data_IF_669044333069
#
_entry.id   IF_669044333069
#
_cell.length_a   1.000
_cell.length_b   1.000
_cell.length_c   1.000
_cell.angle_alpha   90.00
_cell.angle_beta   90.00
_cell.angle_gamma   90.00
#
_symmetry.space_group_name_H-M   'P 1'
#
loop_
_entity.id
_entity.type
_entity.pdbx_description
1 polymer ?
#
# COMPACT_ATOMS: atom_id res chain seq x y z
N UNK A 1 28.19 -7.98 -53.55
CA UNK A 1 28.31 -8.92 -52.43
C UNK A 1 28.01 -8.22 -51.38
N UNK A 2 26.77 -8.44 -50.86
CA UNK A 2 25.79 -8.19 -49.91
C UNK A 2 26.12 -9.45 -48.64
N UNK A 3 27.15 -8.11 -47.67
CA UNK A 3 27.10 -9.43 -46.19
C UNK A 3 26.27 -9.37 -45.47
N UNK A 4 25.21 -10.40 -45.15
CA UNK A 4 24.23 -10.52 -44.22
C UNK A 4 25.28 -10.51 -42.47
N UNK A 5 24.59 -9.32 -42.05
CA UNK A 5 25.37 -9.85 -40.58
C UNK A 5 23.88 -10.10 -40.25
N UNK A 6 24.54 -11.82 -39.50
CA UNK A 6 23.53 -12.16 -38.86
C UNK A 6 23.87 -11.61 -37.35
N UNK A 7 23.25 -10.94 -37.22
CA UNK A 7 22.90 -10.79 -35.54
C UNK A 7 22.73 -12.02 -34.61
N UNK A 8 23.43 -12.66 -34.22
CA UNK A 8 22.80 -13.28 -33.46
C UNK A 8 22.51 -13.03 -31.56
N UNK A 9 21.42 -12.98 -31.49
CA UNK A 9 20.53 -12.63 -30.37
C UNK A 9 21.06 -13.94 -29.12
N UNK A 10 21.54 -13.23 -28.46
CA UNK A 10 22.33 -13.79 -27.06
C UNK A 10 21.15 -14.44 -26.67
N UNK A 11 21.50 -15.84 -26.31
CA UNK A 11 21.04 -16.76 -25.43
C UNK A 11 20.52 -16.08 -24.45
N UNK A 12 19.09 -16.23 -24.23
CA UNK A 12 18.61 -15.78 -22.77
C UNK A 12 18.95 -16.64 -21.56
N UNK A 13 19.93 -16.13 -20.57
CA UNK A 13 20.67 -17.07 -19.71
C UNK A 13 19.00 -17.06 -18.72
N UNK A 14 18.98 -18.46 -18.99
CA UNK A 14 17.83 -19.25 -17.98
C UNK A 14 18.50 -18.82 -16.16
N UNK A 15 17.35 -17.83 -15.48
CA UNK A 15 17.60 -17.48 -13.96
C UNK A 15 17.72 -18.83 -13.48
N UNK A 16 18.98 -19.50 -12.60
CA UNK A 16 18.44 -20.13 -11.55
C UNK A 16 18.65 -20.11 -10.48
N UNK A 17 17.61 -20.21 -9.43
CA UNK A 17 17.28 -19.72 -7.92
C UNK A 17 17.11 -21.19 -6.89
N UNK A 18 18.29 -21.31 -6.07
CA UNK A 18 17.91 -21.78 -5.17
C UNK A 18 16.97 -20.70 -4.03
N UNK A 19 16.39 -21.09 -2.71
CA UNK A 19 15.26 -20.40 -2.06
C UNK A 19 15.71 -19.05 -1.52
N UNK A 20 17.06 -19.52 -0.79
CA UNK A 20 17.88 -18.08 -0.55
C UNK A 20 17.77 -17.00 -1.63
N UNK A 21 17.94 -17.16 -3.15
CA UNK A 21 18.33 -16.48 -4.46
C UNK A 21 16.67 -16.22 -4.66
N UNK A 22 15.77 -17.19 -4.28
CA UNK A 22 14.24 -16.60 -4.45
C UNK A 22 14.20 -15.41 -3.63
N UNK A 23 13.82 -15.61 -2.90
CA UNK A 23 13.94 -14.69 -1.45
C UNK A 23 14.68 -13.51 -1.63
N UNK A 24 15.90 -13.41 -1.61
CA UNK A 24 16.56 -12.21 -2.69
C UNK A 24 15.98 -11.44 -3.49
N UNK A 25 15.58 -11.87 -4.65
CA UNK A 25 15.22 -11.84 -5.99
C UNK A 25 13.61 -11.07 -5.58
N UNK A 26 12.89 -11.19 -4.63
CA UNK A 26 11.42 -11.29 -4.78
C UNK A 26 11.55 -9.57 -3.45
N UNK A 27 12.50 -10.03 -2.38
CA UNK A 27 13.29 -8.28 -1.70
C UNK A 27 12.96 -7.31 -3.09
N UNK A 28 13.80 -7.43 -3.49
CA UNK A 28 14.84 -6.78 -4.60
C UNK A 28 13.79 -6.09 -5.98
N UNK A 29 12.82 -7.00 -6.17
CA UNK A 29 11.96 -6.72 -7.73
C UNK A 29 10.73 -7.08 -7.02
N UNK A 30 9.98 -7.17 -6.20
CA UNK A 30 8.35 -7.59 -6.08
C UNK A 30 7.86 -6.17 -5.81
N UNK A 31 6.99 -6.00 -6.73
CA UNK A 31 6.08 -4.93 -7.40
C UNK A 31 5.15 -4.26 -6.12
N UNK A 32 5.00 -5.15 -5.03
CA UNK A 32 4.42 -5.51 -3.49
C UNK A 32 4.59 -4.53 -3.02
N UNK A 33 5.93 -4.89 -2.54
CA UNK A 33 7.04 -4.40 -1.58
C UNK A 33 7.77 -3.25 -2.30
N UNK A 34 8.03 -3.64 -3.33
CA UNK A 34 8.02 -2.04 -3.62
C UNK A 34 7.31 -0.73 -3.26
N UNK A 35 5.98 -0.85 -4.14
CA UNK A 35 4.67 -0.59 -3.44
C UNK A 35 5.20 0.03 -1.97
N UNK A 36 5.08 -0.54 -1.05
CA UNK A 36 5.26 -0.92 0.19
C UNK A 36 5.99 0.47 1.05
N UNK A 37 7.68 0.14 0.17
CA UNK A 37 8.57 1.46 0.27
C UNK A 37 8.08 2.78 0.12
N UNK A 38 7.51 2.86 -1.31
CA UNK A 38 7.28 4.01 -1.76
C UNK A 38 6.18 5.06 -0.39
N UNK A 39 5.69 4.09 0.19
CA UNK A 39 4.70 3.98 1.13
C UNK A 39 4.52 4.83 2.52
N UNK A 40 5.96 3.94 2.69
CA UNK A 40 6.96 4.65 3.75
C UNK A 40 7.60 5.92 3.05
N UNK A 41 7.97 6.17 1.73
CA UNK A 41 8.82 7.61 1.33
C UNK A 41 7.58 8.56 1.27
N UNK A 42 6.65 8.53 1.09
CA UNK A 42 5.22 9.23 1.13
C UNK A 42 4.69 9.41 2.62
N UNK A 43 4.55 8.80 3.26
CA UNK A 43 4.58 9.27 5.45
C UNK A 43 6.26 10.12 5.36
N UNK A 44 6.84 9.82 5.48
CA UNK A 44 7.77 10.63 5.23
C UNK A 44 7.60 12.32 4.61
N UNK A 45 7.24 12.54 3.51
CA UNK A 45 6.63 13.90 2.89
C UNK A 45 5.33 14.18 3.73
N UNK A 46 4.37 13.56 4.19
CA UNK A 46 3.29 13.99 5.01
C UNK A 46 3.49 14.64 6.34
N UNK A 47 4.55 13.83 7.18
CA UNK A 47 5.22 14.24 8.20
C UNK A 47 5.99 15.70 7.64
N UNK A 48 6.41 15.64 6.98
CA UNK A 48 7.11 17.28 6.25
C UNK A 48 6.15 18.12 6.04
N UNK A 49 4.93 17.84 5.66
CA UNK A 49 3.41 18.36 4.96
C UNK A 49 3.17 19.20 6.44
N UNK A 50 2.96 18.21 7.62
CA UNK A 50 2.27 18.48 8.67
C UNK A 50 3.53 19.35 9.24
N UNK A 51 4.36 19.26 9.56
CA UNK A 51 5.48 20.51 9.98
C UNK A 51 5.48 21.69 9.51
N UNK A 52 5.46 21.39 8.03
CA UNK A 52 4.86 23.13 7.08
C UNK A 52 4.08 23.93 7.23
N UNK A 53 2.90 23.30 7.99
CA UNK A 53 1.72 24.20 7.57
C UNK A 53 2.47 24.90 9.13
N UNK A 54 3.07 24.80 9.91
CA UNK A 54 3.59 25.65 10.88
C UNK A 54 4.67 26.91 10.72
N UNK A 55 5.47 26.35 9.75
CA UNK A 55 6.38 27.65 9.31
C UNK A 55 5.50 28.86 8.64
N UNK A 56 5.84 29.56 8.60
CA UNK A 56 5.83 31.11 7.60
C UNK A 56 5.27 30.58 6.27
N UNK A 57 3.85 31.25 5.54
CA UNK A 57 3.03 30.88 4.29
C UNK A 57 3.21 32.25 3.84
N UNK A 58 3.75 32.35 2.39
CA UNK A 58 4.20 33.61 2.06
C UNK A 58 2.80 33.38 0.24
N UNK A 59 1.58 34.04 0.33
CA UNK A 59 1.04 33.86 -0.73
C UNK A 59 1.13 35.64 -1.39
N UNK A 60 0.56 35.22 -3.14
CA UNK A 60 0.35 36.86 -3.61
C UNK A 60 -1.06 36.81 -4.21
N UNK A 61 -1.70 37.38 -4.55
CA UNK A 61 -2.88 37.75 -5.11
C UNK A 61 -2.79 38.81 -5.82
N UNK A 62 -3.54 38.69 -7.37
CA UNK A 62 -3.68 39.99 -8.67
C UNK A 62 -5.38 39.91 -8.50
N UNK A 63 -5.75 41.05 -8.22
CA UNK A 63 -7.21 41.40 -7.89
C UNK A 63 -7.63 42.81 -8.72
N UNK A 64 -8.65 42.04 -9.96
CA UNK A 64 -9.17 43.11 -10.77
C UNK A 64 -10.68 43.32 -10.30
N UNK A 65 -10.96 44.44 -9.98
CA UNK A 65 -12.67 44.49 -9.66
C UNK A 65 -12.82 45.55 -10.33
N UNK A 66 -14.07 44.93 -11.31
CA UNK A 66 -15.21 46.26 -12.18
C UNK A 66 -16.40 46.19 -11.71
N UNK A 67 -17.13 47.44 -11.14
CA UNK A 67 -18.46 47.79 -10.64
C UNK A 67 -19.69 47.90 -11.98
N UNK A 68 -19.00 47.40 -13.30
CA UNK A 68 -19.50 48.11 -14.21
C UNK A 68 -20.35 49.06 -14.63
N UNK A 69 -19.68 50.66 -14.39
CA UNK A 69 -20.83 51.70 -14.04
C UNK A 69 -21.27 52.09 -12.89
N UNK A 70 -21.50 50.86 -12.13
CA UNK A 70 -22.59 51.61 -10.68
C UNK A 70 -21.54 52.74 -10.14
N UNK A 71 -22.50 53.48 -9.47
CA UNK A 71 -22.46 55.04 -9.06
C UNK A 71 -22.75 54.72 -7.03
N UNK A 72 -21.97 55.34 -6.51
CA UNK A 72 -22.17 55.39 -5.10
C UNK A 72 -22.84 56.84 -5.19
N UNK A 73 -24.11 56.60 -4.37
CA UNK A 73 -24.99 58.06 -4.39
C UNK A 73 -24.81 58.34 -2.74
N UNK A 74 -24.22 59.75 -2.47
CA UNK A 74 -23.92 60.12 -1.14
C UNK A 74 -24.40 61.72 -1.14
N UNK A 75 -25.29 61.69 0.08
CA UNK A 75 -25.72 62.68 0.94
C UNK A 75 -25.10 62.95 1.90
N UNK A 76 -24.75 64.23 1.42
CA UNK A 76 -23.88 65.00 2.80
C UNK A 76 -24.70 65.96 3.70
N UNK A 77 -25.88 66.34 2.86
CA UNK A 77 -26.65 67.13 4.07
C UNK A 77 -28.25 66.62 3.91
N UNK A 78 -29.14 66.77 4.64
CA UNK A 78 -30.43 65.78 4.51
C UNK A 78 -31.49 66.92 3.61
N UNK A 79 -31.45 67.87 3.44
CA UNK A 79 -32.41 68.77 2.19
C UNK A 79 -31.61 68.63 0.48
N UNK A 80 -30.13 68.33 0.81
CA UNK A 80 -28.85 68.58 -0.77
C UNK A 80 -29.49 67.04 -1.67
N UNK A 81 -29.60 67.71 -3.08
CA UNK A 81 -29.38 66.37 -3.90
C UNK A 81 -28.24 65.38 -3.39
N UNK A 82 -28.35 63.81 -3.51
CA UNK A 82 -27.14 62.97 -3.60
C UNK A 82 -26.19 63.19 -4.68
N UNK A 83 -24.61 63.26 -4.54
CA UNK A 83 -23.70 63.33 -5.01
C UNK A 83 -23.44 61.42 -5.71
N UNK A 84 -23.20 61.76 -7.00
CA UNK A 84 -22.96 60.29 -7.41
C UNK A 84 -21.42 60.38 -7.89
N UNK A 85 -21.14 59.59 -7.06
CA UNK A 85 -19.36 59.18 -7.33
C UNK A 85 -19.56 57.65 -8.37
N UNK A 86 -18.88 57.94 -9.57
CA UNK A 86 -19.10 56.62 -10.08
C UNK A 86 -17.69 55.77 -9.80
N UNK A 87 -17.58 54.43 -9.34
CA UNK A 87 -16.96 53.01 -8.98
C UNK A 87 -16.30 53.10 -9.69
N UNK A 88 -14.50 53.79 -9.59
CA UNK A 88 -13.85 53.25 -10.96
C UNK A 88 -13.31 51.51 -10.94
N UNK A 89 -12.82 51.02 -11.55
CA UNK A 89 -12.15 49.68 -11.65
C UNK A 89 -10.85 49.76 -10.57
N UNK A 90 -10.92 48.85 -9.82
CA UNK A 90 -9.44 48.85 -8.85
C UNK A 90 -8.73 47.59 -9.43
N UNK A 91 -7.28 47.50 -9.38
CA UNK A 91 -6.47 46.64 -8.92
C UNK A 91 -5.09 46.48 -8.13
N UNK A 92 -5.33 45.40 -6.99
CA UNK A 92 -4.70 45.24 -6.78
C UNK A 92 -3.75 44.33 -6.25
N UNK A 93 -2.44 44.06 -6.52
CA UNK A 93 -1.53 43.31 -6.03
C UNK A 93 -1.17 42.89 -4.60
N UNK A 94 -1.40 42.31 -4.30
CA UNK A 94 -1.28 41.62 -2.24
C UNK A 94 -0.57 40.42 -2.24
N UNK A 95 0.40 41.37 -1.61
CA UNK A 95 1.10 40.26 -0.77
C UNK A 95 0.95 39.10 0.88
N UNK A 96 0.83 39.01 1.15
CA UNK A 96 0.61 38.22 2.66
C UNK A 96 1.83 37.03 2.80
N UNK A 97 2.42 37.47 4.20
CA UNK A 97 2.58 36.13 5.12
C UNK A 97 2.24 36.08 6.14
N UNK A 98 1.98 34.53 6.26
CA UNK A 98 0.83 34.18 7.13
C UNK A 98 1.78 33.76 8.30
N UNK A 99 2.08 33.62 9.29
CA UNK A 99 2.78 32.69 10.79
C UNK A 99 1.54 31.94 11.54
N UNK A 100 1.78 31.13 11.96
CA UNK A 100 0.88 30.44 12.65
C UNK A 100 1.87 30.04 13.91
N UNK A 101 1.48 31.00 15.03
CA UNK A 101 1.79 30.77 16.24
C UNK A 101 1.75 30.15 17.60
N UNK A 102 0.44 29.96 17.37
CA UNK A 102 0.26 28.81 18.30
C UNK A 102 -1.38 28.28 17.82
N UNK A 103 -1.07 26.87 17.71
CA UNK A 103 -2.59 25.82 17.63
C UNK A 103 -2.41 24.58 17.93
N UNK A 104 -3.52 24.34 18.73
CA UNK A 104 -3.60 22.73 19.67
C UNK A 104 -3.43 21.55 18.44
N UNK A 105 -4.18 21.62 17.60
CA UNK A 105 -4.44 20.72 16.53
C UNK A 105 -3.07 20.12 16.06
N UNK A 106 -2.59 21.34 15.20
CA UNK A 106 -0.77 21.89 14.82
C UNK A 106 -0.19 20.64 15.47
N UNK A 107 0.06 20.71 17.09
CA UNK A 107 1.12 19.98 17.46
C UNK A 107 0.77 18.36 17.77
N UNK A 108 -0.55 17.86 17.49
CA UNK A 108 -0.89 16.69 17.89
C UNK A 108 -1.00 16.15 16.49
N UNK A 109 -1.14 17.08 15.55
CA UNK A 109 -1.06 16.52 14.25
C UNK A 109 0.31 16.52 13.62
N UNK A 110 1.30 16.99 14.03
CA UNK A 110 2.35 16.44 13.99
C UNK A 110 3.08 14.74 14.55
N UNK A 111 2.28 14.88 16.35
CA UNK A 111 2.47 13.70 16.65
C UNK A 111 1.76 12.39 15.85
N UNK A 112 0.21 12.51 15.03
CA UNK A 112 -0.25 11.75 14.21
C UNK A 112 0.61 11.21 13.05
N UNK A 113 1.44 12.32 12.50
CA UNK A 113 2.48 12.27 11.44
C UNK A 113 3.62 11.34 11.38
N UNK A 114 4.02 11.27 12.69
CA UNK A 114 4.94 10.84 12.91
C UNK A 114 4.79 9.31 12.94
N UNK A 115 3.70 9.41 13.94
CA UNK A 115 2.98 7.67 14.48
C UNK A 115 2.55 6.72 13.23
N UNK A 116 2.00 7.81 12.14
CA UNK A 116 1.78 7.46 10.61
C UNK A 116 3.13 6.84 9.91
N UNK A 117 4.03 7.50 10.07
CA UNK A 117 5.26 7.19 9.65
C UNK A 117 5.88 5.72 9.94
N UNK A 118 5.61 5.71 11.64
CA UNK A 118 5.95 4.41 12.21
C UNK A 118 5.00 3.62 11.76
N UNK A 119 3.41 3.60 11.63
CA UNK A 119 2.64 2.44 11.35
C UNK A 119 3.34 2.28 9.44
N UNK A 120 3.61 3.12 8.88
CA UNK A 120 4.12 2.50 7.48
C UNK A 120 5.28 1.51 7.16
N UNK A 121 6.38 2.14 8.52
CA UNK A 121 7.38 1.19 8.47
C UNK A 121 7.15 -0.32 8.80
N UNK A 122 5.96 -0.41 9.70
CA UNK A 122 6.00 -1.95 10.51
C UNK A 122 5.23 -2.06 9.34
N UNK A 123 3.97 -1.52 8.65
CA UNK A 123 3.36 -2.17 7.92
C UNK A 123 4.04 -2.78 6.22
N UNK A 124 5.12 -2.08 6.31
CA UNK A 124 6.50 -2.51 5.17
C UNK A 124 7.41 -3.66 5.41
N UNK A 125 7.77 -3.55 6.88
CA UNK A 125 8.46 -5.29 7.64
C UNK A 125 7.72 -6.05 7.72
N UNK A 126 5.96 -6.03 7.86
CA UNK A 126 5.08 -7.09 7.97
C UNK A 126 4.94 -7.45 5.99
N UNK A 127 4.77 -6.72 5.36
CA UNK A 127 4.67 -7.31 3.61
C UNK A 127 6.02 -7.79 3.41
N UNK A 128 6.90 -7.24 3.98
CA UNK A 128 8.74 -8.28 3.58
C UNK A 128 8.34 -9.56 3.89
N UNK A 129 7.58 -9.85 5.55
CA UNK A 129 7.81 -10.97 5.93
C UNK A 129 6.83 -12.10 5.15
N UNK A 130 5.57 -11.48 4.76
CA UNK A 130 4.44 -12.06 3.68
C UNK A 130 5.04 -12.22 2.46
N UNK A 131 5.36 -11.18 1.33
CA UNK A 131 6.34 -11.91 0.29
C UNK A 131 7.62 -12.78 0.76
N UNK A 132 8.44 -12.79 1.74
CA UNK A 132 9.22 -13.94 1.51
C UNK A 132 8.19 -15.51 2.25
N UNK A 133 6.93 -15.31 2.53
CA UNK A 133 5.91 -16.57 3.29
C UNK A 133 5.71 -17.45 2.11
N UNK A 134 4.96 -16.25 1.11
CA UNK A 134 4.52 -16.39 -0.08
C UNK A 134 5.07 -17.21 -1.04
N UNK A 135 7.17 -16.23 -0.99
CA UNK A 135 7.73 -16.69 -2.03
C UNK A 135 8.25 -18.48 -1.82
N UNK A 136 8.41 -18.40 -0.35
CA UNK A 136 9.02 -19.59 0.13
C UNK A 136 7.80 -20.99 -0.03
N UNK A 137 6.35 -20.92 -0.07
CA UNK A 137 5.10 -21.27 -0.48
C UNK A 137 5.11 -21.77 -1.92
N UNK A 138 5.07 -20.78 -2.67
CA UNK A 138 5.42 -20.45 -4.12
C UNK A 138 6.84 -21.32 -4.40
N UNK A 139 7.69 -21.54 -4.14
CA UNK A 139 8.91 -22.12 -4.29
C UNK A 139 8.51 -24.19 -4.57
N UNK A 140 8.44 -23.90 -2.61
CA UNK A 140 7.86 -25.56 -2.49
C UNK A 140 6.60 -25.73 -3.31
N UNK A 141 5.89 -25.35 -3.73
CA UNK A 141 4.57 -25.72 -4.75
C UNK A 141 5.18 -25.90 -5.92
N UNK A 142 6.50 -25.08 -6.86
CA UNK A 142 7.30 -25.50 -8.27
C UNK A 142 7.69 -27.24 -8.14
N UNK A 143 8.53 -26.94 -6.79
CA UNK A 143 9.29 -28.32 -6.24
C UNK A 143 8.07 -29.56 -6.41
N UNK A 144 7.21 -29.80 -5.59
CA UNK A 144 6.14 -30.26 -5.64
C UNK A 144 5.18 -30.86 -6.92
N UNK A 145 4.98 -30.12 -7.91
CA UNK A 145 4.71 -29.82 -9.12
C UNK A 145 5.29 -30.84 -9.86
N UNK A 146 6.21 -30.23 -9.50
CA UNK A 146 7.68 -31.11 -10.67
C UNK A 146 7.91 -32.25 -10.50
N UNK A 147 8.13 -32.93 -8.92
CA UNK A 147 7.78 -34.06 -8.57
C UNK A 147 6.86 -35.11 -8.75
N UNK A 148 5.41 -34.37 -8.96
CA UNK A 148 4.25 -35.44 -9.29
C UNK A 148 4.24 -35.53 -10.69
N UNK A 149 4.55 -34.60 -11.52
CA UNK A 149 4.86 -34.58 -12.90
C UNK A 149 5.94 -35.85 -13.05
N UNK A 150 7.04 -35.75 -12.59
CA UNK A 150 7.94 -37.00 -12.76
C UNK A 150 6.96 -38.35 -12.41
N UNK A 151 6.86 -38.22 -11.09
CA UNK A 151 5.77 -39.70 -10.80
C UNK A 151 4.67 -40.10 -11.97
N UNK A 152 4.29 -38.99 -12.37
CA UNK A 152 3.40 -39.45 -13.41
C UNK A 152 3.55 -40.04 -14.70
N UNK A 153 4.96 -39.42 -15.04
CA UNK A 153 5.68 -39.77 -16.31
C UNK A 153 6.72 -41.17 -16.22
N UNK A 154 6.83 -41.34 -15.14
CA UNK A 154 7.34 -42.67 -14.77
C UNK A 154 6.09 -43.79 -14.76
N UNK A 155 4.80 -43.53 -13.76
CA UNK A 155 3.95 -44.52 -13.98
C UNK A 155 3.22 -44.71 -15.33
N UNK A 156 2.99 -43.53 -16.48
CA UNK A 156 2.96 -43.78 -17.23
C UNK A 156 3.73 -45.08 -18.26
N UNK A 157 5.12 -45.09 -17.95
CA UNK A 157 5.90 -45.89 -18.90
C UNK A 157 5.99 -47.12 -17.94
N UNK A 158 5.70 -47.15 -17.03
CA UNK A 158 5.79 -48.67 -16.51
C UNK A 158 4.21 -49.26 -16.75
N UNK A 159 3.04 -48.39 -16.89
CA UNK A 159 2.14 -49.26 -17.90
C UNK A 159 2.59 -49.74 -18.64
N UNK A 160 3.18 -48.54 -19.92
CA UNK A 160 2.93 -49.24 -21.23
C UNK A 160 3.88 -50.19 -20.96
N UNK A 161 4.90 -50.48 -20.48
CA UNK A 161 5.36 -51.92 -20.12
C UNK A 161 4.78 -52.75 -19.91
N UNK A 162 4.10 -52.68 -19.00
CA UNK A 162 2.99 -53.82 -18.25
C UNK A 162 2.22 -54.56 -20.29
N UNK A 163 1.30 -53.09 -20.65
CA UNK A 163 0.68 -53.09 -22.07
C UNK A 163 1.63 -54.00 -22.78
N UNK A 164 2.47 -53.80 -23.42
CA UNK A 164 3.22 -54.70 -24.21
C UNK A 164 3.65 -55.92 -23.92
N UNK A 165 3.61 -56.09 -22.62
CA UNK A 165 4.27 -57.50 -22.00
C UNK A 165 2.79 -58.30 -22.23
N UNK A 166 1.75 -57.84 -21.56
CA UNK A 166 0.14 -58.42 -21.86
C UNK A 166 -0.05 -58.30 -22.93
N UNK A 167 0.06 -57.39 -24.12
CA UNK A 167 -0.14 -57.43 -25.64
C UNK A 167 0.37 -59.13 -26.40
N UNK A 168 1.75 -59.42 -25.72
CA UNK A 168 2.15 -60.47 -26.31
C UNK A 168 1.23 -61.85 -25.40
N UNK A 169 1.27 -61.59 -24.32
CA UNK A 169 0.34 -62.65 -24.02
C UNK A 169 -0.70 -63.37 -24.68
N UNK A 170 -1.57 -61.74 -24.58
CA UNK A 170 -2.55 -62.16 -25.76
C UNK A 170 -2.63 -62.66 -27.53
N UNK A 171 -1.85 -61.84 -27.64
CA UNK A 171 -0.83 -62.78 -29.21
C UNK A 171 -1.19 -64.12 -29.11
N UNK A 172 -0.54 -64.57 -27.82
CA UNK A 172 0.02 -65.92 -27.77
C UNK A 172 -1.38 -66.83 -27.29
N UNK A 173 -2.76 -66.31 -27.16
CA UNK A 173 -3.36 -66.75 -26.86
C UNK A 173 -4.00 -67.44 -25.06
N UNK A 174 -2.85 -66.52 -24.34
CA UNK A 174 -2.58 -67.16 -22.46
C UNK A 174 -3.85 -65.91 -22.03
N UNK A 175 -4.14 -64.35 -22.56
CA UNK A 175 -4.76 -64.05 -21.94
C UNK A 175 -5.85 -63.32 -22.65
N UNK A 176 -7.28 -62.58 -22.38
CA UNK A 176 -8.09 -62.41 -23.01
C UNK A 176 -7.65 -60.77 -23.78
N UNK A 177 -8.28 -60.49 -24.86
CA UNK A 177 -8.09 -58.54 -25.26
C UNK A 177 -9.04 -57.74 -24.59
N UNK A 178 -9.73 -58.29 -22.97
CA UNK A 178 -10.84 -57.22 -22.31
C UNK A 178 -9.55 -56.96 -21.53
N UNK A 179 -8.60 -57.57 -21.36
CA UNK A 179 -7.57 -57.28 -20.09
C UNK A 179 -6.21 -56.23 -21.00
N UNK A 180 -6.14 -56.23 -22.18
CA UNK A 180 -5.37 -55.40 -22.64
C UNK A 180 -5.93 -53.96 -23.00
N UNK A 181 -7.43 -54.08 -23.42
CA UNK A 181 -8.02 -53.42 -23.59
C UNK A 181 -8.14 -51.79 -21.85
N UNK A 182 -8.69 -52.26 -21.12
CA UNK A 182 -8.45 -52.09 -19.65
C UNK A 182 -6.93 -51.57 -19.54
N UNK A 183 -5.97 -51.91 -19.71
CA UNK A 183 -4.44 -51.30 -19.68
C UNK A 183 -4.62 -50.42 -20.62
N UNK A 184 -5.09 -50.46 -21.83
CA UNK A 184 -4.83 -49.02 -22.74
C UNK A 184 -5.71 -47.70 -22.11
N UNK A 185 -7.30 -48.07 -21.33
CA UNK A 185 -7.66 -46.97 -21.04
C UNK A 185 -7.11 -46.51 -20.07
N UNK A 186 -6.68 -46.92 -18.75
CA UNK A 186 -5.54 -46.90 -17.78
C UNK A 186 -5.12 -45.83 -18.32
N UNK A 187 -4.17 -45.69 -19.17
CA UNK A 187 -2.39 -45.21 -20.04
C UNK A 187 -3.50 -44.22 -20.53
N UNK A 188 -4.35 -43.99 -20.86
CA UNK A 188 -5.24 -42.57 -21.64
C UNK A 188 -5.71 -42.01 -20.54
N UNK A 189 -6.14 -42.60 -19.44
CA UNK A 189 -6.46 -41.79 -18.00
C UNK A 189 -5.15 -41.12 -17.62
N UNK A 190 -4.18 -41.91 -17.12
CA UNK A 190 -2.15 -41.59 -16.80
C UNK A 190 -2.27 -40.29 -17.36
N UNK A 191 -2.18 -40.36 -19.01
CA UNK A 191 -2.06 -39.41 -19.89
C UNK A 191 -2.40 -38.12 -20.03
N UNK A 192 -4.01 -38.09 -19.53
CA UNK A 192 -4.46 -36.80 -19.00
C UNK A 192 -4.17 -36.35 -17.94
N UNK A 193 -3.82 -37.12 -16.98
CA UNK A 193 -3.09 -36.77 -15.91
C UNK A 193 -1.96 -36.27 -15.70
N UNK A 194 -1.23 -36.18 -16.49
CA UNK A 194 0.32 -35.96 -17.12
C UNK A 194 0.13 -34.80 -17.51
N UNK A 195 -1.05 -34.44 -18.60
CA UNK A 195 -1.69 -33.00 -19.36
C UNK A 195 -1.70 -32.31 -17.93
N UNK A 196 -2.62 -32.59 -17.09
CA UNK A 196 -3.44 -31.46 -16.28
C UNK A 196 -1.97 -31.79 -15.21
N UNK A 197 -1.37 -31.99 -14.84
CA UNK A 197 0.55 -31.95 -14.10
C UNK A 197 1.05 -30.82 -14.61
N UNK A 198 1.14 -31.23 -16.12
CA UNK A 198 1.92 -30.28 -16.62
C UNK A 198 0.90 -28.30 -16.70
N UNK A 199 0.02 -28.51 -16.35
CA UNK A 199 -0.45 -27.18 -16.62
C UNK A 199 -0.35 -26.43 -15.45
N UNK A 200 -0.48 -27.49 -14.55
CA UNK A 200 -0.64 -27.10 -12.96
C UNK A 200 0.92 -26.59 -12.52
N UNK A 201 1.93 -27.25 -13.54
CA UNK A 201 3.34 -27.00 -12.91
C UNK A 201 3.53 -25.71 -13.64
N UNK A 202 2.86 -25.50 -14.80
CA UNK A 202 2.91 -23.86 -15.37
C UNK A 202 2.79 -22.79 -15.05
N UNK A 203 1.41 -23.17 -14.54
CA UNK A 203 0.43 -21.77 -13.42
C UNK A 203 1.58 -21.91 -12.01
N UNK A 204 2.00 -22.81 -11.05
CA UNK A 204 2.71 -22.48 -10.27
C UNK A 204 3.85 -21.83 -10.24
N UNK A 205 4.70 -22.10 -11.61
CA UNK A 205 6.33 -21.48 -11.90
C UNK A 205 5.39 -19.79 -12.61
N UNK A 206 4.33 -19.39 -12.81
CA UNK A 206 3.72 -17.95 -13.56
C UNK A 206 3.61 -17.56 -11.88
N UNK A 207 2.69 -18.08 -11.19
CA UNK A 207 2.29 -17.49 -9.69
C UNK A 207 3.79 -16.97 -9.28
N UNK A 208 5.03 -18.51 -9.19
CA UNK A 208 6.11 -17.57 -8.50
C UNK A 208 6.68 -16.23 -9.03
N UNK A 209 6.79 -16.73 -10.08
CA UNK A 209 7.55 -15.54 -11.59
C UNK A 209 6.51 -14.39 -11.18
N UNK A 210 5.57 -14.41 -11.01
CA UNK A 210 4.83 -12.71 -10.01
C UNK A 210 5.65 -12.51 -8.64
N UNK A 211 5.36 -12.76 -8.27
CA UNK A 211 6.07 -12.89 -6.43
C UNK A 211 7.67 -12.60 -7.12
N UNK A 212 8.17 -13.48 -7.81
CA UNK A 212 9.67 -12.84 -8.17
C UNK A 212 9.78 -11.31 -8.31
N UNK A 213 9.03 -10.92 -9.40
CA UNK A 213 8.82 -9.34 -9.82
C UNK A 213 9.32 -10.03 -11.55
N UNK A 214 9.66 -11.04 -11.78
CA UNK A 214 9.72 -11.05 -12.99
C UNK A 214 8.87 -11.26 -13.90
N UNK A 215 9.19 -10.46 -15.01
CA UNK A 215 8.15 -10.49 -16.42
C UNK A 215 7.41 -12.04 -16.97
N UNK A 216 6.67 -12.13 -17.76
CA UNK A 216 6.38 -13.43 -18.25
C UNK A 216 6.97 -13.99 -19.25
N UNK A 217 7.68 -13.41 -19.78
CA UNK A 217 8.54 -13.58 -20.72
C UNK A 217 10.10 -14.12 -20.39
N UNK A 218 10.03 -14.19 -19.05
CA UNK A 218 11.63 -14.54 -18.27
C UNK A 218 11.08 -15.56 -17.88
N UNK A 219 12.52 -16.69 -18.26
CA UNK A 219 12.49 -18.22 -18.02
C UNK A 219 13.23 -18.14 -16.84
N UNK A 220 12.83 -18.93 -15.20
CA UNK A 220 13.83 -19.23 -14.44
C UNK A 220 13.59 -21.08 -14.17
N UNK A 221 14.79 -21.51 -13.41
CA UNK A 221 14.45 -22.81 -12.90
C UNK A 221 14.55 -22.82 -11.66
N UNK A 222 13.81 -23.47 -10.71
CA UNK A 222 13.85 -23.76 -9.21
C UNK A 222 14.68 -25.02 -9.21
N UNK A 223 16.34 -24.70 -8.33
CA UNK A 223 17.01 -25.94 -7.76
C UNK A 223 16.62 -26.12 -6.91
N UNK A 224 17.32 -27.67 -6.02
CA UNK A 224 16.82 -28.57 -5.44
C UNK A 224 15.86 -29.37 -6.03
N UNK A 225 15.16 -30.00 -4.77
CA UNK A 225 14.60 -31.08 -4.55
C UNK A 225 13.52 -30.96 -3.68
N UNK A 226 11.93 -31.87 -3.41
CA UNK A 226 11.28 -31.66 -2.61
C UNK A 226 12.12 -31.97 -1.20
N UNK A 227 12.43 -33.57 -0.98
CA UNK A 227 13.44 -34.14 -0.05
C UNK A 227 14.03 -33.31 0.77
N UNK A 228 14.78 -32.15 0.06
CA UNK A 228 15.93 -31.01 0.82
C UNK A 228 15.07 -29.92 1.35
N UNK A 229 13.56 -29.64 0.89
CA UNK A 229 12.98 -28.55 0.80
C UNK A 229 12.56 -29.23 2.49
N UNK A 230 11.68 -30.59 2.77
CA UNK A 230 10.81 -31.03 3.60
C UNK A 230 11.35 -31.17 4.90
N UNK A 231 13.25 -31.44 4.57
CA UNK A 231 14.42 -31.52 5.40
C UNK A 231 14.25 -30.07 6.37
N UNK A 232 14.68 -29.19 5.70
CA UNK A 232 14.59 -27.77 6.05
C UNK A 232 13.52 -27.39 6.90
N UNK A 233 12.24 -27.40 6.74
CA UNK A 233 10.89 -27.73 7.20
C UNK A 233 10.90 -28.18 9.05
N UNK A 234 11.38 -29.55 8.81
CA UNK A 234 11.50 -29.79 9.92
C UNK A 234 12.48 -29.40 10.85
N UNK A 235 13.49 -28.59 10.47
CA UNK A 235 14.07 -28.11 11.52
C UNK A 235 13.90 -26.66 12.26
N UNK A 236 12.98 -26.16 11.65
CA UNK A 236 12.05 -24.63 12.27
C UNK A 236 11.33 -25.24 13.48
N UNK A 237 10.66 -26.03 13.36
CA UNK A 237 10.21 -26.75 14.29
C UNK A 237 10.30 -27.02 15.96
N UNK A 238 11.43 -26.95 16.11
CA UNK A 238 11.88 -27.50 17.27
C UNK A 238 12.62 -25.70 17.81
N UNK A 239 12.49 -24.78 16.88
CA UNK A 239 13.14 -23.53 17.22
C UNK A 239 12.05 -22.85 17.92
N UNK A 240 10.96 -23.00 17.83
CA UNK A 240 9.71 -22.40 18.37
C UNK A 240 9.38 -21.94 20.11
N UNK A 241 9.67 -21.13 20.53
CA UNK A 241 9.61 -20.54 22.33
C UNK A 241 7.89 -20.38 22.32
N UNK A 242 7.67 -20.19 23.69
CA UNK A 242 6.41 -20.28 24.02
C UNK A 242 5.80 -19.12 23.01
N UNK A 243 4.37 -19.57 22.68
CA UNK A 243 3.67 -18.31 21.80
C UNK A 243 3.50 -17.11 22.62
N UNK A 244 3.91 -15.97 22.04
CA UNK A 244 3.41 -14.30 22.57
C UNK A 244 3.19 -13.81 21.42
N UNK A 245 1.92 -13.26 22.04
CA UNK A 245 0.49 -12.54 20.93
C UNK A 245 2.02 -11.00 20.45
N UNK A 246 2.37 -10.39 21.34
CA UNK A 246 3.08 -9.57 21.02
C UNK A 246 4.01 -9.42 20.22
N UNK A 247 4.39 -10.52 19.74
CA UNK A 247 5.59 -11.03 18.62
C UNK A 247 4.82 -10.61 17.24
N UNK A 248 3.63 -11.37 17.29
CA UNK A 248 2.44 -11.44 16.27
C UNK A 248 2.65 -9.85 15.62
N UNK A 249 3.20 -9.75 14.31
CA UNK A 249 3.21 -8.79 13.13
C UNK A 249 1.79 -7.71 13.28
N UNK A 250 0.88 -8.88 13.19
CA UNK A 250 -0.77 -8.49 12.63
C UNK A 250 -0.90 -7.30 14.32
N UNK A 251 -0.62 -8.12 15.07
CA UNK A 251 -1.00 -7.54 16.59
C UNK A 251 -0.25 -5.88 16.81
N UNK A 252 0.95 -6.18 16.91
CA UNK A 252 2.01 -5.10 16.91
C UNK A 252 1.24 -3.63 15.94
N UNK A 253 0.81 -4.15 14.69
CA UNK A 253 0.54 -3.11 14.16
C UNK A 253 -0.87 -2.42 14.13
N UNK A 254 -1.83 -3.64 15.05
CA UNK A 254 -3.23 -3.25 15.57
C UNK A 254 -3.01 -2.26 16.77
N UNK A 255 -1.51 -2.97 17.48
CA UNK A 255 -1.45 -1.27 18.56
C UNK A 255 -0.72 -0.17 18.18
N UNK A 256 -0.05 -0.34 17.31
CA UNK A 256 0.20 1.39 16.13
C UNK A 256 -0.86 1.37 15.83
N UNK A 257 -1.91 1.37 15.43
CA UNK A 257 -3.26 2.02 14.87
C UNK A 257 -3.94 2.45 16.14
N UNK A 258 -4.27 1.95 17.43
CA UNK A 258 -4.76 1.99 18.41
C UNK A 258 -4.24 3.23 19.08
N UNK A 259 -2.72 3.39 18.82
CA UNK A 259 -1.66 4.55 19.18
C UNK A 259 -2.70 5.39 18.66
N UNK A 260 -2.96 5.43 17.39
CA UNK A 260 -3.12 6.41 16.03
C UNK A 260 -4.34 6.68 16.66
N UNK A 261 -5.54 6.44 17.12
CA UNK A 261 -6.74 6.29 17.13
C UNK A 261 -7.11 6.93 18.49
N UNK A 262 -5.77 6.68 19.57
CA UNK A 262 -5.84 7.43 20.94
C UNK A 262 -5.46 8.79 20.48
N UNK A 263 -3.97 9.38 19.63
CA UNK A 263 -3.80 10.31 19.17
C UNK A 263 -5.01 11.28 18.49
N UNK A 264 -5.78 11.03 18.01
CA UNK A 264 -7.24 11.75 17.00
C UNK A 264 -8.05 11.85 18.53
N UNK A 265 -7.85 11.62 19.26
CA UNK A 265 -9.11 11.74 20.51
C UNK A 265 -8.04 12.95 21.17
N UNK A 266 -7.36 12.58 21.37
CA UNK A 266 -6.18 14.09 21.99
C UNK A 266 -6.53 15.25 20.57
N UNK A 267 -6.34 14.97 19.24
CA UNK A 267 -6.44 15.87 18.40
C UNK A 267 -8.32 16.53 18.65
N UNK A 268 -8.86 15.91 18.62
CA UNK A 268 -10.51 16.79 19.24
C UNK A 268 -10.47 17.63 20.39
N UNK A 269 -9.80 16.91 21.31
CA UNK A 269 -9.63 18.21 22.52
C UNK A 269 -8.82 18.94 22.53
N UNK A 270 -7.25 18.91 21.39
CA UNK A 270 -6.77 20.27 20.96
C UNK A 270 -7.91 20.95 20.45
N UNK A 271 -8.53 20.36 19.66
CA UNK A 271 -9.63 21.57 18.82
C UNK A 271 -10.47 22.49 19.76
N UNK A 272 -10.38 22.64 21.27
CA UNK A 272 -10.83 23.29 22.16
C UNK A 272 -10.01 24.32 22.16
N UNK A 273 -8.99 24.69 22.07
CA UNK A 273 -8.21 25.67 22.27
C UNK A 273 -7.87 27.01 21.27
N UNK A 274 -7.67 27.76 21.78
CA UNK A 274 -7.25 29.09 20.69
C UNK A 274 -6.50 28.83 19.81
N UNK A 275 -6.68 29.21 18.53
CA UNK A 275 -5.68 29.57 17.49
C UNK A 275 -4.73 31.20 17.31
N UNK A 276 -3.83 31.37 17.41
CA UNK A 276 -3.53 32.94 17.19
C UNK A 276 -2.21 32.63 15.75
N UNK A 277 -2.71 33.55 14.95
CA UNK A 277 -1.92 33.42 14.02
C UNK A 277 -1.43 35.15 13.82
N UNK A 278 0.02 35.01 13.14
CA UNK A 278 0.66 36.48 12.99
C UNK A 278 0.64 36.62 11.12
N UNK A 279 0.26 37.87 10.46
CA UNK A 279 0.68 38.24 9.00
C UNK A 279 0.65 39.43 9.02
N UNK A 280 1.53 39.13 7.95
CA UNK A 280 1.87 40.74 7.06
C UNK A 280 1.73 40.85 5.82
N UNK A 281 0.91 42.21 5.54
CA UNK A 281 -0.14 42.11 4.20
C UNK A 281 0.76 43.48 3.68
N UNK A 282 0.92 42.98 2.46
CA UNK A 282 1.36 44.68 1.43
C UNK A 282 0.58 44.61 -0.16
N UNK A 283 -0.29 45.86 -0.14
CA UNK A 283 -1.18 45.52 -0.88
C UNK A 283 -0.56 46.82 -2.08
N UNK A 284 -0.05 46.59 -3.30
CA UNK A 284 0.46 47.61 -4.26
C UNK A 284 -0.56 47.88 -5.23
N UNK A 285 -1.61 48.99 -5.26
CA UNK A 285 -2.37 49.68 -5.73
C UNK A 285 -2.07 49.51 -7.75
N UNK A 286 -2.42 48.73 -8.68
CA UNK A 286 -2.17 48.90 -9.88
C UNK A 286 -3.21 50.67 -10.41
N UNK A 287 -4.36 49.70 -10.45
CA UNK A 287 -5.65 51.14 -10.37
C UNK A 287 -6.02 51.38 -9.40
N UNK A 288 -5.83 52.51 -8.65
CA UNK A 288 -6.02 53.03 -8.06
C UNK A 288 -7.38 53.82 -7.81
N UNK A 289 -8.66 53.97 -6.57
CA UNK A 289 -9.62 54.86 -6.73
C UNK A 289 -9.16 56.35 -6.53
N UNK A 290 -9.89 56.78 -6.84
CA UNK A 290 -9.77 58.28 -6.70
C UNK A 290 -9.55 59.27 -4.68
N UNK A 291 -10.35 57.66 -4.12
CA UNK A 291 -9.73 57.94 -2.93
C UNK A 291 -9.63 57.07 -1.97
N UNK A 292 -8.54 57.03 -1.59
CA UNK A 292 -7.61 55.40 -1.08
C UNK A 292 -7.32 56.33 0.36
N UNK A 293 -7.85 55.61 1.47
CA UNK A 293 -7.24 55.73 2.89
C UNK A 293 -6.58 54.29 2.88
N UNK A 294 -6.30 52.93 2.74
CA UNK A 294 -5.76 51.57 3.10
C UNK A 294 -4.14 51.96 3.30
N UNK A 295 -3.82 51.68 4.20
CA UNK A 295 -2.15 51.21 4.40
C UNK A 295 -1.58 50.53 3.38
N UNK A 296 -0.33 50.94 2.59
CA UNK A 296 0.20 50.20 1.88
C UNK A 296 0.89 48.55 2.53
N UNK A 297 1.09 48.54 3.86
CA UNK A 297 1.66 47.51 4.53
C UNK A 297 1.02 47.28 5.88
N UNK A 298 0.74 46.26 6.39
CA UNK A 298 -0.46 45.84 7.55
C UNK A 298 0.01 44.62 8.55
N UNK A 299 0.75 44.91 9.47
CA UNK A 299 0.81 43.98 10.48
C UNK A 299 0.08 43.52 11.19
N UNK A 300 -0.61 42.21 11.54
CA UNK A 300 -1.37 42.22 13.06
C UNK A 300 -1.35 40.82 13.54
N UNK A 301 -2.10 40.72 14.11
CA UNK A 301 -1.86 38.97 15.05
C UNK A 301 -3.98 39.11 15.17
N UNK A 302 -3.82 37.54 14.86
CA UNK A 302 -5.49 37.32 14.97
C UNK A 302 -5.38 35.99 16.21
N UNK A 303 -6.69 36.00 17.17
CA UNK A 303 -6.94 35.30 18.32
C UNK A 303 -8.35 34.79 18.18
N UNK A 304 -8.31 33.31 17.44
CA UNK A 304 -9.78 33.03 17.02
C UNK A 304 -9.68 31.67 18.26
N UNK A 305 -10.58 32.00 19.56
CA UNK A 305 -11.08 31.17 20.71
C UNK A 305 -12.83 30.67 20.20
N UNK A 306 -12.38 29.27 19.72
CA UNK A 306 -14.24 28.61 19.78
C UNK A 306 -14.57 28.65 20.85
N UNK A 307 -15.54 29.16 21.20
CA UNK A 307 -16.45 29.49 22.37
C UNK A 307 -17.83 28.61 22.48
N UNK A 308 -18.65 28.34 21.44
CA UNK A 308 -19.62 27.67 21.30
C UNK A 308 -20.01 27.27 19.33
N UNK A 309 -19.67 25.80 19.58
CA UNK A 309 -20.00 25.26 18.02
C UNK A 309 -21.14 24.58 17.83
N UNK A 310 -22.31 24.95 18.46
CA UNK A 310 -23.84 24.05 18.16
C UNK A 310 -23.63 22.70 18.82
N UNK A 311 -22.59 21.97 19.99
CA UNK A 311 -22.10 20.61 19.90
C UNK A 311 -20.98 20.17 19.18
N UNK A 312 -21.23 20.26 17.72
CA UNK A 312 -20.30 19.63 16.77
C UNK A 312 -19.23 19.31 17.18
N UNK A 313 -18.06 19.83 18.05
CA UNK A 313 -16.99 19.65 18.65
C UNK A 313 -17.11 18.56 19.75
N UNK A 314 -18.17 18.61 20.75
CA UNK A 314 -18.62 17.46 21.36
C UNK A 314 -19.09 16.08 20.94
N UNK A 315 -19.42 16.19 19.92
CA UNK A 315 -19.87 15.36 19.02
C UNK A 315 -18.78 14.28 18.47
N UNK A 316 -17.67 15.03 17.57
CA UNK A 316 -16.41 14.76 17.36
C UNK A 316 -15.99 13.85 18.41
N UNK A 317 -15.51 14.43 19.60
CA UNK A 317 -15.25 14.31 20.35
C UNK A 317 -15.70 12.75 21.06
N UNK A 318 -16.98 12.48 21.04
CA UNK A 318 -17.49 11.23 21.13
C UNK A 318 -17.21 10.02 20.53
N UNK A 319 -17.29 10.43 19.00
CA UNK A 319 -17.32 9.93 17.99
C UNK A 319 -15.80 9.40 17.76
N UNK A 320 -14.67 9.85 18.30
CA UNK A 320 -13.80 9.70 18.74
C UNK A 320 -13.18 8.86 19.58
N UNK A 321 -13.55 8.83 20.58
CA UNK A 321 -14.03 8.08 21.83
C UNK A 321 -14.39 6.21 21.47
N UNK A 322 -15.89 6.31 20.73
CA UNK A 322 -16.16 5.26 20.56
C UNK A 322 -14.96 4.69 19.15
N UNK A 323 -14.31 5.46 18.33
CA UNK A 323 -13.85 5.12 17.22
C UNK A 323 -12.67 4.18 18.22
N UNK A 324 -11.57 4.88 19.13
CA UNK A 324 -10.93 4.44 20.49
C UNK A 324 -11.07 2.78 20.79
N UNK A 325 -12.69 2.94 21.57
CA UNK A 325 -13.01 1.45 21.88
C UNK A 325 -13.39 0.77 21.31
N UNK A 326 -13.74 1.09 20.09
CA UNK A 326 -13.56 -0.40 19.14
C UNK A 326 -12.48 -0.61 18.76
N UNK A 327 -11.67 0.54 18.66
CA UNK A 327 -9.82 -0.32 18.56
C UNK A 327 -9.74 -1.12 19.46
N UNK A 328 -9.95 -0.73 20.32
CA UNK A 328 -9.42 -1.74 21.27
C UNK A 328 -10.38 -2.91 21.94
N UNK A 329 -11.33 -3.07 21.41
CA UNK A 329 -11.78 -4.42 21.12
C UNK A 329 -11.59 -5.24 20.09
N UNK A 330 -11.26 -4.79 18.72
CA UNK A 330 -10.53 -5.30 17.78
C UNK A 330 -9.84 -5.90 17.90
N UNK A 331 -8.59 -5.41 18.94
CA UNK A 331 -7.38 -5.71 19.54
C UNK A 331 -7.79 -6.77 20.37
N UNK A 332 -8.33 -6.96 21.00
CA UNK A 332 -9.20 -7.56 21.97
C UNK A 332 -9.39 -9.03 21.47
N UNK A 333 -10.02 -9.02 20.48
CA UNK A 333 -10.35 -9.62 19.20
C UNK A 333 -9.52 -10.77 18.73
N UNK A 334 -8.61 -9.92 18.18
CA UNK A 334 -7.12 -10.30 17.06
C UNK A 334 -6.74 -11.29 18.45
N UNK A 335 -6.45 -10.85 19.54
CA UNK A 335 -5.26 -11.47 20.71
C UNK A 335 -5.82 -12.81 21.16
N UNK A 336 -7.32 -12.88 21.01
CA UNK A 336 -8.13 -13.99 21.29
C UNK A 336 -7.78 -14.92 20.03
N UNK A 337 -8.03 -14.76 18.93
CA UNK A 337 -8.26 -15.43 17.83
C UNK A 337 -6.79 -15.84 17.41
N UNK A 338 -5.44 -15.02 17.93
CA UNK A 338 -4.20 -15.89 17.33
C UNK A 338 -4.33 -16.82 18.76
N UNK A 339 -4.86 -17.04 20.18
CA UNK A 339 -4.42 -17.87 21.04
C UNK A 339 -5.00 -18.98 20.51
N UNK A 340 -6.53 -19.12 19.82
CA UNK A 340 -7.13 -20.29 19.50
C UNK A 340 -6.25 -20.56 18.45
N UNK A 341 -5.70 -20.32 17.60
CA UNK A 341 -5.40 -20.61 16.44
C UNK A 341 -3.74 -21.50 16.51
N UNK A 342 -3.07 -21.26 17.85
CA UNK A 342 -2.09 -21.45 18.74
C UNK A 342 -2.56 -23.01 19.02
N UNK A 343 -3.89 -23.12 19.96
CA UNK A 343 -4.21 -24.64 20.50
C UNK A 343 -4.69 -25.44 19.54
N UNK A 344 -5.08 -24.70 18.25
CA UNK A 344 -5.09 -25.70 16.80
C UNK A 344 -3.98 -26.19 16.05
N UNK A 345 -2.97 -25.57 16.43
CA UNK A 345 -1.34 -26.12 15.69
C UNK A 345 -0.72 -27.35 16.91
#
# INVERSE_FOLDING_TARGET
MLGFLTMTLPAREVMRLDLEGARKQAILYNKTLKNAGMAVDKSVYQLKEAISAGLPQVSSTLDYTNALGAKLSIRFVEDAPPTEIPIRPTSNFNLQVGQLLFNGPYFVGIELAKLGKSLMEKSYEKSEQDILAQVTGGYNLVLMSRELLDLLNRNVTNFREVYNKTSALVSAGILEQTDLDQLGVQIASLGNSVRSSERQLELAKNMLRLQLGLTIDQDFEVLGTLDQALLAMNGISEASGPFDVNRNPDFQLLGLQENLTQKQVRLQYAAFLPTLTGFYNRTEKILKPDFDMSPKNMVGLNLSIPIFSGGQQTAKLKQAKIELETMQNTRELLAEQLEVQEKQL
#
